data_IF_896161800571
#
_entry.id   IF_896161800571
#
_cell.length_a   1.000
_cell.length_b   1.000
_cell.length_c   1.000
_cell.angle_alpha   90.00
_cell.angle_beta   90.00
_cell.angle_gamma   90.00
#
_symmetry.space_group_name_H-M   'P 1'
#
loop_
_entity.id
_entity.type
_entity.pdbx_description
1 polymer ?
#
# COMPACT_ATOMS: atom_id res chain seq x y z
N UNK A 1 30.83 -0.20 22.77
CA UNK A 1 29.52 -0.30 22.23
C UNK A 1 28.47 0.39 22.99
N UNK A 2 27.70 0.89 22.34
CA UNK A 2 26.74 1.95 23.61
C UNK A 2 25.40 1.68 23.07
N UNK A 3 25.02 0.80 23.92
CA UNK A 3 23.36 0.33 24.34
C UNK A 3 22.53 1.32 23.58
N UNK A 4 21.76 0.89 22.44
CA UNK A 4 20.75 1.60 21.84
C UNK A 4 19.35 1.82 23.16
N UNK A 5 18.85 2.75 22.89
CA UNK A 5 17.88 2.83 24.01
C UNK A 5 16.63 2.81 23.03
N UNK A 6 16.00 1.54 23.83
CA UNK A 6 14.54 0.76 23.24
C UNK A 6 13.16 1.75 23.01
N UNK A 7 13.55 3.31 23.97
CA UNK A 7 12.65 3.99 24.33
C UNK A 7 12.05 4.94 23.34
N UNK A 8 12.80 4.76 21.80
CA UNK A 8 12.31 5.57 20.56
C UNK A 8 11.06 4.98 20.06
N UNK A 9 11.44 3.41 19.83
CA UNK A 9 10.01 2.77 19.69
C UNK A 9 8.76 2.99 20.24
N UNK A 10 9.18 2.87 21.09
CA UNK A 10 8.08 3.60 21.99
C UNK A 10 7.49 4.44 22.13
N UNK A 11 8.56 5.67 21.76
CA UNK A 11 7.60 6.94 21.58
C UNK A 11 6.86 7.17 20.69
N UNK A 12 7.34 6.57 18.87
CA UNK A 12 6.47 6.33 18.25
C UNK A 12 5.03 5.50 18.39
N UNK A 13 5.43 4.13 19.01
CA UNK A 13 4.30 3.04 19.33
C UNK A 13 3.30 4.29 20.75
N UNK A 14 3.90 4.70 21.41
CA UNK A 14 2.86 5.32 22.48
C UNK A 14 2.07 6.79 22.28
N UNK A 15 2.40 7.16 21.09
CA UNK A 15 1.89 8.51 20.49
C UNK A 15 0.72 8.41 19.70
N UNK A 16 -0.69 8.80 19.67
CA UNK A 16 -1.81 8.26 18.77
C UNK A 16 -1.82 9.24 17.71
N UNK A 17 -0.78 9.19 16.93
CA UNK A 17 -0.44 9.67 15.40
C UNK A 17 -1.04 8.97 13.93
N UNK A 18 -1.44 9.70 13.21
CA UNK A 18 -2.34 9.99 12.25
C UNK A 18 -1.50 10.03 10.82
N UNK A 19 -1.63 9.07 10.01
CA UNK A 19 -0.90 8.82 9.45
C UNK A 19 -1.37 9.12 7.77
N UNK A 20 -1.25 9.85 7.12
CA UNK A 20 -1.77 10.05 5.76
C UNK A 20 -0.89 10.01 4.68
N UNK A 21 -0.71 9.07 3.72
CA UNK A 21 0.10 8.67 2.47
C UNK A 21 -0.73 9.93 1.45
N UNK A 22 -0.11 11.03 1.16
CA UNK A 22 -0.07 11.59 0.25
C UNK A 22 -0.47 11.40 -0.94
N UNK A 23 -1.06 11.01 -2.04
CA UNK A 23 -1.07 11.14 -3.61
C UNK A 23 -0.14 12.01 -4.13
N UNK A 24 0.50 11.04 -5.23
CA UNK A 24 1.08 11.51 -6.50
C UNK A 24 2.66 11.95 -5.38
N UNK A 25 2.95 11.92 -4.55
CA UNK A 25 4.27 12.06 -3.99
C UNK A 25 4.97 10.74 -3.22
N UNK A 26 6.08 10.84 -2.34
CA UNK A 26 6.37 9.99 -1.78
C UNK A 26 6.36 10.42 -0.16
N UNK A 27 5.50 11.39 0.13
CA UNK A 27 5.17 11.63 1.14
C UNK A 27 4.29 11.46 2.29
N UNK A 28 4.64 11.13 3.07
CA UNK A 28 3.68 11.23 4.60
C UNK A 28 3.20 12.24 5.50
N UNK A 29 1.84 12.54 5.58
CA UNK A 29 1.00 13.57 6.41
C UNK A 29 0.86 13.54 7.98
N UNK A 30 1.67 13.83 8.83
CA UNK A 30 1.35 13.33 10.26
C UNK A 30 0.85 14.13 11.15
N UNK A 31 -0.06 13.78 11.99
CA UNK A 31 -0.92 14.42 13.22
C UNK A 31 -0.75 14.06 14.29
N UNK A 32 0.03 14.87 15.44
CA UNK A 32 0.58 14.26 16.70
C UNK A 32 -1.55 14.55 17.44
N UNK A 33 -1.96 13.92 17.92
CA UNK A 33 -3.61 13.81 18.34
C UNK A 33 -3.30 14.59 19.94
N UNK A 34 -2.10 13.98 20.48
CA UNK A 34 -1.52 14.36 21.86
C UNK A 34 -0.19 15.61 22.01
N UNK A 35 -0.64 16.30 21.23
CA UNK A 35 0.08 17.28 21.08
C UNK A 35 -0.47 18.31 21.84
N UNK A 36 0.03 19.05 22.43
CA UNK A 36 -0.50 20.54 22.86
C UNK A 36 -0.97 21.67 22.19
N UNK A 37 0.07 21.53 21.00
CA UNK A 37 -0.53 22.36 19.67
C UNK A 37 0.18 21.52 18.21
N UNK A 38 -1.02 21.17 17.76
CA UNK A 38 -0.93 19.75 17.23
C UNK A 38 -1.43 20.55 16.12
N UNK A 39 -0.29 20.27 14.97
CA UNK A 39 0.31 21.05 13.79
C UNK A 39 0.28 19.75 12.77
N UNK A 40 -0.09 19.56 11.27
CA UNK A 40 0.36 18.65 10.42
C UNK A 40 1.59 18.67 10.03
N UNK A 41 2.16 17.59 10.09
CA UNK A 41 3.30 17.52 9.85
C UNK A 41 3.68 16.87 8.39
N UNK A 42 4.88 17.17 7.49
CA UNK A 42 4.96 16.48 6.32
C UNK A 42 6.47 15.60 6.51
N UNK A 43 6.58 14.22 6.13
CA UNK A 43 7.60 13.68 6.30
C UNK A 43 7.82 12.64 4.90
N UNK A 44 8.91 12.61 5.03
CA UNK A 44 9.50 11.81 3.74
C UNK A 44 9.71 10.21 3.40
N UNK A 45 8.52 9.42 2.76
CA UNK A 45 9.15 7.87 2.77
C UNK A 45 10.46 7.51 1.49
N UNK A 46 11.80 7.45 2.44
CA UNK A 46 12.58 6.55 1.14
C UNK A 46 11.80 5.38 0.34
N UNK A 47 11.00 5.88 -1.05
CA UNK A 47 10.33 5.18 -1.42
C UNK A 47 10.65 5.15 -2.95
N UNK A 48 11.13 4.43 -3.79
CA UNK A 48 11.16 4.23 -5.70
C UNK A 48 10.06 4.95 -5.89
N UNK A 49 8.69 4.47 -5.80
CA UNK A 49 7.95 4.86 -6.41
C UNK A 49 6.52 6.01 -5.55
N UNK A 50 5.70 6.59 -6.30
CA UNK A 50 4.54 7.97 -5.33
C UNK A 50 3.69 6.69 -4.99
N UNK A 51 3.18 7.47 -3.72
CA UNK A 51 2.02 7.04 -3.46
C UNK A 51 0.35 7.22 -4.34
N UNK A 52 0.18 6.20 -5.40
CA UNK A 52 -0.66 6.39 -6.19
C UNK A 52 -2.18 6.80 -5.69
N UNK A 53 -3.06 7.75 -6.50
CA UNK A 53 -4.42 7.64 -6.19
C UNK A 53 -5.34 6.56 -6.70
N UNK A 54 -6.53 6.53 -5.83
CA UNK A 54 -7.42 5.26 -5.54
C UNK A 54 -6.60 3.83 -4.93
N UNK A 55 -5.23 4.09 -4.49
CA UNK A 55 -4.96 2.77 -3.90
C UNK A 55 -5.78 2.58 -2.51
N UNK A 56 -5.83 1.19 -2.59
CA UNK A 56 -6.03 1.63 -0.90
C UNK A 56 -4.73 1.40 0.64
N UNK A 57 -5.24 2.14 1.13
CA UNK A 57 -4.47 2.20 2.72
C UNK A 57 -4.66 0.82 3.49
N UNK A 58 -4.28 0.35 4.20
CA UNK A 58 -4.54 -0.86 5.31
C UNK A 58 -3.35 -0.19 6.41
N UNK A 59 -3.66 0.08 7.50
CA UNK A 59 -3.06 0.32 8.61
C UNK A 59 -2.78 -1.47 9.42
N UNK A 60 -1.77 -1.71 9.55
CA UNK A 60 -1.41 -2.92 10.26
C UNK A 60 -1.06 -2.96 11.97
N UNK A 61 -1.29 -3.49 12.50
CA UNK A 61 -1.22 -3.77 14.47
C UNK A 61 0.25 -3.19 14.70
N UNK A 62 1.33 -3.78 13.85
CA UNK A 62 2.73 -2.84 14.34
C UNK A 62 3.05 -1.35 13.73
N UNK A 63 1.98 -0.35 13.46
CA UNK A 63 2.10 0.73 12.91
C UNK A 63 2.24 1.03 11.48
N UNK A 64 2.82 -0.08 10.84
CA UNK A 64 2.52 -0.17 9.52
C UNK A 64 2.04 0.27 8.38
N UNK A 65 2.13 0.62 7.22
CA UNK A 65 0.72 1.08 6.24
C UNK A 65 1.44 0.00 5.16
N UNK A 66 -0.06 -0.77 4.43
CA UNK A 66 0.16 -0.54 3.16
C UNK A 66 -0.70 -0.26 2.01
N UNK A 67 0.29 0.47 1.27
CA UNK A 67 -0.49 1.10 0.04
C UNK A 67 -0.41 0.24 -1.28
N UNK A 68 -1.67 -0.24 -1.36
CA UNK A 68 -2.21 -1.20 -2.12
C UNK A 68 -2.75 -0.55 -4.18
N UNK A 69 -1.77 -1.69 -4.86
CA UNK A 69 -2.63 -0.87 -6.03
C UNK A 69 -2.30 0.47 -6.49
N UNK A 70 -3.39 0.98 -6.71
CA UNK A 70 -3.66 2.73 -7.38
C UNK A 70 -3.28 2.94 -8.55
N UNK A 71 -4.58 3.79 -9.36
CA UNK A 71 -4.19 4.46 -10.63
C UNK A 71 -2.71 5.53 -10.79
N UNK A 72 -2.03 4.76 -11.91
CA UNK A 72 -0.86 5.69 -12.55
C UNK A 72 -1.34 6.92 -13.46
N UNK A 73 -1.37 7.57 -13.14
CA UNK A 73 -1.38 8.39 -14.72
C UNK A 73 -0.15 8.92 -14.86
N UNK A 74 1.16 9.12 -14.23
CA UNK A 74 2.06 9.66 -15.13
C UNK A 74 2.59 9.88 -16.31
N UNK A 75 2.17 8.57 -16.94
CA UNK A 75 2.37 7.92 -18.23
C UNK A 75 1.55 8.82 -19.40
N UNK A 76 1.83 9.89 -19.87
CA UNK A 76 0.68 10.47 -21.29
C UNK A 76 0.31 9.15 -21.62
N UNK A 77 -1.21 10.00 -22.03
CA UNK A 77 -1.95 9.18 -22.98
C UNK A 77 -2.37 7.99 -21.86
N UNK A 78 -2.07 7.47 -20.77
CA UNK A 78 -2.35 5.89 -20.29
C UNK A 78 -2.40 6.14 -18.67
N UNK A 79 -3.79 6.20 -18.46
CA UNK A 79 -4.27 5.92 -16.90
C UNK A 79 -4.58 4.35 -16.73
N UNK A 80 -3.19 4.05 -16.14
CA UNK A 80 -3.79 1.95 -15.61
C UNK A 80 -3.60 1.69 -14.15
N UNK A 81 -4.33 1.24 -13.84
CA UNK A 81 -4.25 0.45 -12.42
C UNK A 81 -2.91 -0.34 -12.10
N UNK A 82 -2.16 -0.07 -11.45
CA UNK A 82 -1.48 -1.06 -10.89
C UNK A 82 -1.73 -2.26 -9.68
N UNK A 83 -0.89 -3.17 -10.17
CA UNK A 83 -0.89 -4.32 -9.06
C UNK A 83 0.50 -4.36 -7.76
N UNK A 84 0.86 -3.22 -7.79
CA UNK A 84 1.73 -2.83 -6.45
C UNK A 84 1.38 -2.11 -4.92
N UNK A 85 2.19 -3.85 -4.49
CA UNK A 85 1.74 -3.42 -2.81
C UNK A 85 2.95 -2.81 -2.25
N UNK A 86 3.28 -1.79 -1.50
CA UNK A 86 4.28 -0.97 -0.50
C UNK A 86 3.97 -1.04 0.44
N UNK A 87 4.94 -1.76 1.18
CA UNK A 87 4.80 -1.58 2.93
C UNK A 87 5.46 -0.34 3.70
N UNK A 88 4.71 0.25 4.18
CA UNK A 88 5.95 1.58 4.40
C UNK A 88 5.88 1.23 5.90
N UNK A 89 7.64 1.68 6.60
CA UNK A 89 7.46 1.34 7.42
C UNK A 89 8.47 2.27 8.23
N UNK A 90 8.44 2.46 9.66
CA UNK A 90 9.55 3.34 10.15
C UNK A 90 10.64 3.39 10.51
N UNK A 91 11.09 4.15 9.39
CA UNK A 91 12.86 3.98 9.62
C UNK A 91 14.21 4.52 10.79
N UNK A 92 14.27 3.89 11.64
CA UNK A 92 14.46 3.92 12.98
C UNK A 92 16.51 3.92 12.69
N UNK A 93 17.30 3.91 11.84
CA UNK A 93 18.20 3.59 11.21
C UNK A 93 18.55 5.44 11.07
N UNK A 94 18.04 5.94 10.14
CA UNK A 94 18.13 7.63 9.71
C UNK A 94 17.39 8.51 10.69
N UNK A 95 16.54 8.10 12.07
CA UNK A 95 16.32 8.86 13.17
C UNK A 95 17.51 9.39 13.37
N UNK A 96 18.85 8.93 14.13
CA UNK A 96 19.79 9.29 14.41
C UNK A 96 20.39 10.24 13.87
N UNK A 97 20.43 10.62 12.53
CA UNK A 97 21.21 11.15 11.37
C UNK A 97 20.46 12.09 11.29
N UNK A 98 18.81 12.43 11.31
CA UNK A 98 18.19 13.57 10.97
C UNK A 98 18.03 14.58 12.68
N UNK A 99 18.51 14.50 13.16
CA UNK A 99 18.03 15.16 14.57
C UNK A 99 17.02 14.75 15.02
N UNK A 100 16.33 13.45 14.99
CA UNK A 100 15.03 13.21 15.52
C UNK A 100 13.72 13.25 15.33
N UNK A 101 13.91 13.76 13.99
CA UNK A 101 13.28 13.68 12.67
C UNK A 101 12.63 12.47 11.82
N UNK A 102 11.09 11.88 12.33
CA UNK A 102 10.73 10.44 11.86
C UNK A 102 11.20 10.51 10.18
N UNK A 103 11.59 9.47 9.87
CA UNK A 103 11.78 8.87 8.21
C UNK A 103 11.16 7.73 8.30
N UNK A 104 10.84 7.22 7.07
CA UNK A 104 10.01 6.14 6.41
C UNK A 104 10.55 5.57 5.71
N UNK A 105 10.88 4.25 5.31
CA UNK A 105 11.60 3.35 4.39
C UNK A 105 10.18 2.61 3.89
N UNK A 106 9.99 2.50 2.67
CA UNK A 106 9.10 1.64 1.39
C UNK A 106 9.74 0.55 0.96
N UNK A 107 8.76 -0.46 1.82
CA UNK A 107 9.99 -2.08 0.77
C UNK A 107 7.80 -2.67 -0.19
N UNK A 108 9.13 -3.19 -1.13
CA UNK A 108 7.77 -3.83 -2.28
C UNK A 108 7.57 -5.47 -1.68
N UNK A 109 6.49 -5.32 -1.55
CA UNK A 109 5.80 -6.76 -1.50
C UNK A 109 5.57 -7.72 -2.52
N UNK A 110 5.19 -8.70 -2.18
CA UNK A 110 3.99 -9.45 -3.40
C UNK A 110 3.14 -8.69 -3.95
N UNK A 111 3.33 -8.33 -5.61
CA UNK A 111 2.15 -7.48 -6.04
C UNK A 111 0.85 -8.32 -5.95
N UNK A 112 -0.56 -7.89 -6.07
CA UNK A 112 -1.83 -8.33 -6.54
C UNK A 112 -1.57 -9.25 -7.74
N UNK A 113 -2.39 -9.86 -7.71
CA UNK A 113 -2.92 -10.69 -8.96
C UNK A 113 -3.20 -10.15 -10.47
N UNK A 114 -3.86 -9.17 -10.08
CA UNK A 114 -4.82 -8.18 -11.27
C UNK A 114 -4.37 -6.96 -10.38
N UNK A 115 -3.83 -5.77 -11.36
CA UNK A 115 -3.77 -4.61 -11.03
C UNK A 115 -5.00 -3.79 -11.38
N UNK A 116 -5.82 -3.21 -10.06
CA UNK A 116 -6.85 -2.80 -9.88
C UNK A 116 -6.91 -1.08 -8.64
N UNK A 117 -7.31 -0.84 -8.92
CA UNK A 117 -7.81 0.69 -7.82
C UNK A 117 -8.69 0.74 -7.29
N UNK A 118 -9.75 1.57 -6.47
CA UNK A 118 -10.43 1.54 -5.94
C UNK A 118 -11.86 0.89 -4.99
N UNK A 119 -10.38 0.00 -4.11
CA UNK A 119 -11.13 -1.72 -3.65
C UNK A 119 -10.97 -1.52 -2.05
N UNK A 120 -12.29 -2.04 -2.02
CA UNK A 120 -11.99 -2.84 -0.21
C UNK A 120 -10.97 -3.50 0.36
N UNK A 121 -10.22 -2.93 1.33
CA UNK A 121 -9.23 -4.01 1.70
C UNK A 121 -9.07 -4.23 3.47
N UNK A 122 -8.84 -5.12 3.76
CA UNK A 122 -8.98 -5.40 5.61
C UNK A 122 -7.45 -6.45 6.13
N UNK A 123 -7.44 -5.59 6.64
CA UNK A 123 -6.46 -6.48 7.88
C UNK A 123 -7.45 -7.60 8.67
N UNK A 124 -7.01 -8.67 8.95
CA UNK A 124 -7.53 -9.80 9.86
C UNK A 124 -6.51 -10.98 9.90
N UNK A 125 -6.24 -11.10 11.16
CA UNK A 125 -5.24 -12.56 11.78
C UNK A 125 -3.96 -12.34 10.91
N UNK A 126 -3.33 -11.88 10.73
CA UNK A 126 -2.04 -11.85 9.67
C UNK A 126 -2.35 -11.70 8.33
N UNK A 127 -3.17 -11.66 7.64
CA UNK A 127 -4.01 -11.78 6.12
C UNK A 127 -4.74 -10.34 6.09
N UNK A 128 -4.26 -9.86 4.78
CA UNK A 128 -5.01 -8.75 4.16
C UNK A 128 -5.63 -9.61 2.93
N UNK A 129 -7.18 -9.23 3.17
CA UNK A 129 -8.24 -9.33 2.28
C UNK A 129 -8.26 -8.15 0.84
N UNK A 130 -8.18 -8.34 0.18
CA UNK A 130 -8.41 -7.51 -0.79
C UNK A 130 -10.00 -7.99 -1.77
N UNK A 131 -10.68 -7.06 -1.62
CA UNK A 131 -11.68 -7.31 -2.36
C UNK A 131 -12.98 -6.15 -3.39
N UNK A 132 -13.51 -6.86 -4.28
CA UNK A 132 -13.72 -5.70 -5.75
C UNK A 132 -12.52 -4.67 -5.76
N UNK A 133 -12.98 -3.32 -6.31
CA UNK A 133 -12.29 -2.77 -7.34
C UNK A 133 -11.89 -2.52 -8.51
N UNK A 134 -11.70 -1.64 -9.04
CA UNK A 134 -11.69 -1.53 -10.69
C UNK A 134 -10.34 -1.77 -11.48
N UNK A 135 -10.31 -2.91 -12.39
CA UNK A 135 -9.66 -2.92 -13.12
C UNK A 135 -9.13 -2.50 -14.65
N UNK A 136 -7.79 -2.44 -15.01
CA UNK A 136 -7.57 -1.99 -16.86
C UNK A 136 -8.84 -2.60 -17.69
N UNK A 137 -9.10 -1.95 -18.61
CA UNK A 137 -10.03 -2.73 -19.74
C UNK A 137 -9.14 -3.67 -20.60
N UNK A 138 -9.41 -4.82 -20.85
CA UNK A 138 -8.84 -5.88 -21.05
C UNK A 138 -8.26 -5.86 -22.43
N UNK A 139 -8.80 -4.69 -23.08
CA UNK A 139 -8.04 -4.35 -24.70
C UNK A 139 -6.74 -3.21 -24.27
N UNK A 140 -6.34 -3.14 -23.43
CA UNK A 140 -5.13 -2.03 -23.35
C UNK A 140 -4.23 -2.89 -22.62
N UNK A 141 -4.20 -4.13 -22.05
CA UNK A 141 -2.69 -4.61 -20.90
C UNK A 141 -2.29 -5.17 -22.11
N UNK A 142 -0.86 -4.87 -21.96
CA UNK A 142 0.40 -5.66 -22.49
C UNK A 142 0.21 -6.54 -21.91
N UNK A 143 -0.20 -7.75 -23.10
CA UNK A 143 -0.20 -9.23 -22.91
C UNK A 143 0.82 -10.21 -21.42
N UNK A 144 0.13 -10.42 -20.65
CA UNK A 144 1.18 -11.23 -20.00
C UNK A 144 1.83 -12.57 -20.47
N UNK A 145 2.45 -12.72 -21.47
CA UNK A 145 3.18 -13.74 -21.87
C UNK A 145 3.76 -14.44 -20.70
N UNK A 146 2.67 -15.64 -20.63
CA UNK A 146 3.21 -17.05 -19.90
C UNK A 146 1.60 -17.91 -20.61
N UNK A 147 2.49 -18.90 -21.46
CA UNK A 147 1.29 -20.22 -21.23
C UNK A 147 1.05 -20.94 -19.87
N UNK A 148 -0.59 -20.91 -20.00
CA UNK A 148 -1.09 -21.35 -18.50
C UNK A 148 -2.18 -21.25 -18.71
N UNK A 149 -3.28 -22.69 -19.36
CA UNK A 149 -4.51 -22.95 -19.90
C UNK A 149 -5.83 -22.53 -19.13
N UNK A 150 -6.12 -21.27 -19.85
CA UNK A 150 -7.73 -20.89 -19.61
C UNK A 150 -8.98 -21.72 -20.08
N UNK A 151 -9.37 -22.72 -19.30
CA UNK A 151 -10.45 -23.59 -19.56
C UNK A 151 -11.78 -22.90 -19.77
N UNK A 152 -12.02 -22.53 -21.22
CA UNK A 152 -13.28 -21.58 -21.68
C UNK A 152 -14.37 -22.75 -21.80
N UNK A 153 -15.10 -22.35 -20.31
CA UNK A 153 -16.57 -22.45 -20.69
C UNK A 153 -17.20 -21.25 -21.35
N UNK A 154 -17.52 -21.81 -22.74
CA UNK A 154 -18.67 -20.91 -23.32
C UNK A 154 -20.16 -20.95 -23.36
N UNK A 155 -20.41 -19.97 -22.98
CA UNK A 155 -22.08 -19.97 -22.54
C UNK A 155 -22.67 -18.60 -23.86
N UNK A 156 -23.61 -18.73 -24.53
CA UNK A 156 -24.56 -18.29 -26.12
C UNK A 156 -24.77 -17.43 -26.09
N UNK A 157 -24.50 -16.81 -24.69
CA UNK A 157 -25.25 -14.81 -25.34
C UNK A 157 -24.08 -13.94 -24.32
N UNK A 158 -24.06 -12.96 -25.61
CA UNK A 158 -22.93 -12.18 -25.89
C UNK A 158 -22.73 -11.27 -24.52
N UNK A 159 -23.44 -11.29 -23.03
CA UNK A 159 -22.87 -10.67 -22.25
C UNK A 159 -21.88 -11.16 -21.25
N UNK A 160 -20.97 -10.69 -21.28
CA UNK A 160 -19.56 -11.24 -19.99
C UNK A 160 -19.46 -10.37 -19.05
N UNK A 161 -20.84 -10.84 -18.07
CA UNK A 161 -20.76 -9.99 -16.66
C UNK A 161 -19.67 -10.90 -16.05
N UNK A 162 -18.68 -10.13 -16.43
CA UNK A 162 -17.38 -10.35 -15.34
C UNK A 162 -17.31 -9.94 -14.00
N UNK A 163 -18.30 -10.53 -13.35
CA UNK A 163 -18.37 -10.61 -11.49
C UNK A 163 -16.63 -10.70 -11.02
N UNK A 164 -15.91 -9.54 -10.99
CA UNK A 164 -14.88 -9.89 -10.36
C UNK A 164 -15.05 -11.03 -9.24
N UNK A 165 -13.83 -12.23 -8.96
CA UNK A 165 -13.23 -12.78 -8.07
C UNK A 165 -14.08 -12.18 -6.72
N UNK A 166 -14.58 -12.61 -5.09
CA UNK A 166 -15.28 -11.45 -4.36
C UNK A 166 -14.10 -11.30 -3.51
N UNK A 167 -12.93 -12.25 -3.60
CA UNK A 167 -11.65 -11.98 -2.92
C UNK A 167 -10.38 -12.75 -4.18
N UNK A 168 -9.75 -11.40 -4.53
CA UNK A 168 -8.65 -11.21 -5.27
C UNK A 168 -7.23 -11.39 -5.00
N UNK A 169 -7.26 -11.72 -3.56
CA UNK A 169 -5.57 -11.74 -3.23
C UNK A 169 -5.82 -12.20 -1.54
N UNK A 170 -5.35 -12.86 -1.25
CA UNK A 170 -4.90 -13.05 -0.25
C UNK A 170 -3.13 -12.94 0.13
N UNK A 171 -2.94 -11.94 1.20
CA UNK A 171 -1.57 -11.45 0.89
C UNK A 171 -1.14 -12.39 2.67
N UNK A 172 -0.50 -13.38 2.80
CA UNK A 172 0.35 -13.77 4.40
C UNK A 172 1.14 -12.75 4.61
N UNK A 173 0.90 -11.73 5.55
CA UNK A 173 1.89 -11.50 5.97
C UNK A 173 2.56 -11.61 6.96
N UNK A 174 3.88 -11.97 7.18
CA UNK A 174 4.32 -13.15 7.46
C UNK A 174 5.25 -12.42 9.35
N UNK A 175 4.95 -13.22 10.17
CA UNK A 175 4.61 -12.92 11.62
C UNK A 175 5.79 -12.03 12.14
N UNK A 176 5.64 -10.91 12.21
CA UNK A 176 6.79 -10.51 13.50
C UNK A 176 6.11 -9.69 14.57
N UNK A 177 6.00 -10.33 15.56
CA UNK A 177 5.91 -10.72 16.87
C UNK A 177 6.95 -9.78 16.99
#
# INVERSE_FOLDING_TARGET
MKQFPEDNINRVAQTRRLYLPRWMSKTLVEYDVDSKDPVWETSECQSKYDFLPFSKFVYLPNYHILSIGGLNEQVPGRSIFVSRVLKVLVDNYNMEKLNNQVSYKCEIMQPLKIARGMMGAIYHDGFVYVAGGVTNKVKDAPNPSIDGDIVSNSDSHGRKSITPPIVSGIFKCERYC
#
